data_IF_383895602470
#
_entry.id   IF_383895602470
#
_cell.length_a   1.000
_cell.length_b   1.000
_cell.length_c   1.000
_cell.angle_alpha   90.00
_cell.angle_beta   90.00
_cell.angle_gamma   90.00
#
_symmetry.space_group_name_H-M   'P 1'
#
loop_
_entity.id
_entity.type
_entity.pdbx_description
1 polymer ?
#
# COMPACT_ATOMS: atom_id res chain seq x y z
N UNK A 1 -8.46 -0.87 -21.83
CA UNK A 1 -7.50 -1.33 -22.93
C UNK A 1 -6.87 -2.66 -21.95
N UNK A 2 -7.28 -3.11 -20.68
CA UNK A 2 -7.36 -4.27 -20.07
C UNK A 2 -8.84 -4.41 -19.63
N UNK A 3 -9.81 -6.00 -19.61
CA UNK A 3 -11.24 -6.19 -19.74
C UNK A 3 -11.10 -6.81 -18.86
N UNK A 4 -9.80 -7.40 -18.07
CA UNK A 4 -9.73 -8.57 -17.31
C UNK A 4 -8.78 -7.60 -15.84
N UNK A 5 -8.58 -8.22 -14.57
CA UNK A 5 -7.64 -8.08 -13.70
C UNK A 5 -6.81 -7.90 -13.82
N UNK A 6 -5.51 -6.35 -13.67
CA UNK A 6 -3.98 -6.78 -14.14
C UNK A 6 -3.14 -6.91 -12.31
N UNK A 7 -1.84 -7.13 -12.76
CA UNK A 7 -1.15 -6.88 -11.90
C UNK A 7 -0.30 -6.30 -12.26
N UNK A 8 0.43 -4.78 -11.56
CA UNK A 8 1.23 -3.96 -11.95
C UNK A 8 2.18 -3.84 -10.90
N UNK A 9 3.55 -4.25 -11.31
CA UNK A 9 4.35 -4.04 -10.53
C UNK A 9 5.49 -2.80 -10.43
N UNK A 10 6.26 -3.41 -9.94
CA UNK A 10 7.94 -2.47 -9.59
C UNK A 10 7.94 -1.28 -9.57
N UNK A 11 6.98 -0.56 -8.97
CA UNK A 11 6.47 0.85 -9.06
C UNK A 11 8.10 1.90 -8.86
N UNK A 12 8.06 3.27 -9.52
CA UNK A 12 9.03 3.90 -9.33
C UNK A 12 8.87 4.35 -7.48
N UNK A 13 10.18 4.52 -6.48
CA UNK A 13 10.01 4.74 -5.33
C UNK A 13 9.39 6.02 -4.85
N UNK A 14 9.60 6.85 -6.02
CA UNK A 14 9.13 8.06 -5.48
C UNK A 14 7.98 8.56 -5.40
N UNK A 15 7.20 7.37 -5.78
CA UNK A 15 5.39 7.77 -5.95
C UNK A 15 5.12 6.30 -4.78
N UNK A 16 5.72 5.40 -3.85
CA UNK A 16 5.62 4.59 -3.05
C UNK A 16 5.76 5.12 -1.81
N UNK A 17 5.28 4.29 -1.04
CA UNK A 17 5.58 4.33 0.68
C UNK A 17 7.42 4.22 1.13
N UNK A 18 7.64 5.04 2.20
CA UNK A 18 9.07 4.65 2.47
C UNK A 18 9.77 3.05 2.88
N UNK A 19 8.57 2.19 3.15
CA UNK A 19 8.81 1.18 4.08
C UNK A 19 8.73 0.05 2.90
N UNK A 20 8.73 -0.07 1.83
CA UNK A 20 8.11 -0.61 0.69
C UNK A 20 10.07 -1.12 -0.01
N UNK A 21 10.16 -2.34 0.24
CA UNK A 21 11.39 -2.98 -0.57
C UNK A 21 12.11 -2.45 -1.67
N UNK A 22 13.56 -1.69 -1.54
CA UNK A 22 13.96 -1.39 -2.59
C UNK A 22 14.44 -2.75 -3.42
N UNK A 23 13.85 -2.25 -4.73
CA UNK A 23 14.81 -3.04 -6.00
C UNK A 23 16.50 -2.87 -5.70
N UNK A 24 17.00 -3.80 -6.82
CA UNK A 24 18.13 -3.99 -6.54
C UNK A 24 18.70 -2.57 -8.17
N UNK A 25 18.09 -1.95 -8.42
CA UNK A 25 17.93 -0.85 -9.57
C UNK A 25 18.46 0.51 -8.73
N UNK A 26 17.72 0.51 -7.79
CA UNK A 26 17.51 1.49 -6.72
C UNK A 26 16.48 2.67 -7.24
N UNK A 27 15.86 2.46 -7.65
CA UNK A 27 14.81 3.34 -9.15
C UNK A 27 13.58 2.79 -8.40
N UNK A 28 13.15 1.52 -8.19
CA UNK A 28 11.90 1.36 -8.16
C UNK A 28 11.89 0.13 -6.53
N UNK A 29 10.65 0.14 -6.37
CA UNK A 29 10.44 -0.80 -5.43
C UNK A 29 9.69 -2.28 -5.35
N UNK A 30 9.40 -3.09 -4.52
CA UNK A 30 8.58 -4.60 -5.27
C UNK A 30 7.55 -4.35 -4.01
N UNK A 31 6.63 -3.51 -5.12
CA UNK A 31 5.15 -3.09 -4.86
C UNK A 31 4.38 -3.18 -6.37
N UNK A 32 3.39 -4.13 -5.20
CA UNK A 32 2.42 -4.65 -6.23
C UNK A 32 0.71 -3.90 -5.96
N UNK A 33 0.25 -3.75 -7.23
CA UNK A 33 -1.25 -3.63 -6.93
C UNK A 33 -2.23 -4.23 -7.79
N UNK A 34 -2.84 -4.43 -7.97
CA UNK A 34 -4.32 -5.42 -8.49
C UNK A 34 -5.11 -4.66 -8.90
N UNK A 35 -5.37 -4.24 -10.26
CA UNK A 35 -5.91 -3.30 -10.55
C UNK A 35 -7.25 -3.87 -11.49
N UNK A 36 -8.57 -3.78 -11.28
CA UNK A 36 -9.64 -4.05 -11.92
C UNK A 36 -10.28 -2.99 -13.23
N UNK A 37 -11.34 -3.46 -13.87
CA UNK A 37 -11.84 -2.79 -14.95
C UNK A 37 -12.96 -1.94 -13.78
N UNK A 38 -13.00 -0.66 -14.34
CA UNK A 38 -14.11 0.32 -13.41
C UNK A 38 -13.72 1.08 -12.32
N UNK A 39 -13.21 0.51 -11.43
CA UNK A 39 -13.13 0.44 -10.31
C UNK A 39 -11.04 0.92 -10.05
N UNK A 40 -10.77 0.50 -10.68
CA UNK A 40 -8.95 0.86 -10.25
C UNK A 40 -8.54 -0.24 -9.43
N UNK A 41 -8.02 0.23 -8.28
CA UNK A 41 -6.92 -0.38 -7.27
C UNK A 41 -7.70 -1.56 -6.45
N UNK A 42 -7.84 -2.51 -6.50
CA UNK A 42 -8.41 -3.12 -5.39
C UNK A 42 -7.61 -4.24 -4.36
N UNK A 43 -6.11 -4.18 -4.47
CA UNK A 43 -5.09 -4.83 -3.78
C UNK A 43 -3.74 -4.42 -3.90
N UNK A 44 -3.69 -3.26 -2.40
CA UNK A 44 -2.10 -2.81 -3.07
C UNK A 44 -0.98 -3.71 -1.66
N UNK A 45 0.00 -4.22 -2.45
CA UNK A 45 0.89 -4.61 -1.53
C UNK A 45 2.69 -4.73 -1.85
N UNK A 46 3.33 -4.78 -0.73
CA UNK A 46 4.43 -4.73 -1.05
C UNK A 46 5.44 -5.96 -0.09
N UNK A 47 6.77 -6.29 -0.63
CA UNK A 47 7.81 -6.86 -0.02
C UNK A 47 8.11 -5.45 1.12
N UNK A 48 8.35 -5.75 2.04
CA UNK A 48 9.00 -4.89 3.37
C UNK A 48 10.37 -4.43 3.19
N UNK A 49 10.87 -3.75 3.66
CA UNK A 49 12.25 -3.40 3.53
C UNK A 49 12.81 -4.14 4.84
N UNK A 50 13.38 -4.89 4.78
CA UNK A 50 14.15 -5.64 5.76
C UNK A 50 15.49 -5.36 6.51
N UNK A 51 16.20 -4.28 5.50
CA UNK A 51 17.37 -3.69 5.94
C UNK A 51 17.30 -2.24 6.65
N UNK A 52 17.95 -1.93 7.97
CA UNK A 52 17.54 -1.50 8.54
C UNK A 52 18.22 0.58 7.94
N UNK A 53 19.50 0.10 7.43
CA UNK A 53 20.10 1.71 6.99
C UNK A 53 19.24 1.98 5.42
N UNK A 54 19.33 0.89 4.85
CA UNK A 54 18.33 1.28 3.64
C UNK A 54 16.91 1.88 4.14
N UNK A 55 16.12 1.42 5.12
CA UNK A 55 15.00 2.15 5.67
C UNK A 55 15.02 3.15 6.08
N UNK A 56 16.23 3.51 6.93
CA UNK A 56 16.85 5.02 7.64
C UNK A 56 16.70 5.88 6.74
N UNK A 57 17.62 5.33 5.24
CA UNK A 57 17.72 6.42 4.07
C UNK A 57 16.80 6.75 3.15
N UNK A 58 15.37 5.80 3.34
CA UNK A 58 14.16 5.89 2.49
C UNK A 58 13.27 6.75 3.74
N UNK A 59 13.72 6.84 4.95
CA UNK A 59 12.75 7.86 5.92
C UNK A 59 13.18 8.94 5.49
N UNK A 60 14.55 9.74 5.59
CA UNK A 60 15.00 10.85 5.31
C UNK A 60 14.93 11.60 3.77
N UNK A 61 14.76 10.52 3.09
CA UNK A 61 14.45 11.35 1.76
C UNK A 61 13.04 11.19 1.73
N UNK A 62 12.10 10.93 2.43
CA UNK A 62 10.48 11.35 2.29
C UNK A 62 10.74 12.54 3.61
N UNK A 63 11.59 12.90 4.41
CA UNK A 63 11.48 14.06 5.19
C UNK A 63 10.95 13.67 6.44
N UNK A 64 10.61 12.20 6.71
CA UNK A 64 10.41 11.74 8.21
C UNK A 64 11.56 11.68 9.15
N UNK A 65 10.82 11.82 10.32
CA UNK A 65 11.93 12.02 11.75
C UNK A 65 11.92 10.17 12.27
N UNK A 66 13.12 9.76 12.17
CA UNK A 66 13.43 8.13 12.77
C UNK A 66 12.95 8.17 14.33
N UNK A 67 12.50 8.99 15.28
CA UNK A 67 12.02 9.07 16.49
C UNK A 67 10.45 8.66 16.65
N UNK A 68 9.76 9.14 15.37
CA UNK A 68 8.12 8.73 15.09
C UNK A 68 7.96 7.58 14.77
N UNK A 69 9.01 6.80 14.11
CA UNK A 69 8.99 5.57 13.75
C UNK A 69 10.04 4.35 14.49
N UNK A 70 10.54 5.02 15.87
CA UNK A 70 11.18 3.94 16.48
C UNK A 70 11.15 2.44 16.67
N UNK A 71 9.52 2.40 16.75
CA UNK A 71 8.97 1.04 17.20
C UNK A 71 9.58 0.36 15.70
N UNK A 72 9.11 0.76 14.33
CA UNK A 72 9.05 -0.01 13.24
C UNK A 72 10.76 -0.60 12.90
N UNK A 73 11.42 0.68 13.40
CA UNK A 73 12.61 0.84 13.12
C UNK A 73 13.69 -0.35 14.01
N UNK A 74 13.12 -0.63 15.02
CA UNK A 74 13.62 -1.28 16.27
C UNK A 74 13.14 -3.26 15.55
N UNK A 75 12.43 -3.57 15.07
CA UNK A 75 11.85 -4.51 14.17
C UNK A 75 12.75 -5.40 13.13
N UNK A 76 14.05 -3.79 12.88
CA UNK A 76 14.63 -4.72 11.41
C UNK A 76 16.09 -4.02 13.02
N UNK A 77 16.66 -3.19 13.54
CA UNK A 77 17.54 -3.18 14.52
C UNK A 77 18.16 -4.36 15.00
N UNK A 78 16.87 -5.17 15.56
CA UNK A 78 17.07 -6.62 16.08
C UNK A 78 16.17 -7.73 16.24
N UNK A 79 15.78 -8.13 14.95
CA UNK A 79 15.28 -8.88 14.70
C UNK A 79 14.80 -9.25 13.18
N UNK A 80 15.87 -8.49 11.91
CA UNK A 80 15.38 -8.60 10.70
C UNK A 80 14.48 -9.72 10.41
N UNK A 81 13.24 -9.87 9.73
CA UNK A 81 13.45 -11.12 8.77
C UNK A 81 12.67 -10.85 7.15
N UNK A 82 12.61 -11.18 6.29
CA UNK A 82 12.13 -11.21 4.60
C UNK A 82 10.31 -11.21 5.00
N UNK A 83 9.78 -10.28 5.12
CA UNK A 83 8.15 -9.87 4.93
C UNK A 83 7.62 -9.27 4.03
N UNK A 84 6.28 -9.73 3.63
CA UNK A 84 5.26 -8.83 2.62
C UNK A 84 4.21 -8.86 3.34
N UNK A 85 3.71 -7.86 3.01
CA UNK A 85 1.88 -7.71 3.42
C UNK A 85 1.66 -6.99 2.12
N UNK A 86 -0.04 -7.28 2.24
CA UNK A 86 -0.83 -6.53 1.17
C UNK A 86 -2.07 -5.79 1.98
N UNK A 87 -2.70 -4.90 1.33
CA UNK A 87 -4.13 -4.41 1.46
C UNK A 87 -5.47 -4.99 0.61
N UNK A 88 -6.35 -5.64 1.09
CA UNK A 88 -7.50 -5.94 0.49
C UNK A 88 -8.45 -4.70 0.20
N UNK A 89 -9.16 -3.77 -0.59
CA UNK A 89 -9.86 -2.85 -0.38
C UNK A 89 -11.51 -3.71 -0.41
N UNK A 90 -12.28 -4.09 0.79
CA UNK A 90 -12.92 -4.95 1.02
C UNK A 90 -14.35 -4.48 0.06
N UNK A 91 -14.56 -3.09 0.59
CA UNK A 91 -15.87 -1.88 -0.81
C UNK A 91 -15.96 -1.65 -2.16
N UNK A 92 -14.29 -1.93 -2.43
CA UNK A 92 -14.07 -2.21 -3.63
C UNK A 92 -13.98 -3.39 -4.06
N UNK A 93 -13.80 -4.12 -3.55
CA UNK A 93 -13.83 -5.51 -4.29
C UNK A 93 -15.80 -5.99 -4.40
N UNK A 94 -16.51 -5.54 -3.05
CA UNK A 94 -18.00 -5.73 -3.43
C UNK A 94 -18.35 -4.74 -4.31
N UNK A 95 -17.83 -3.60 -4.61
CA UNK A 95 -18.37 -2.80 -6.00
C UNK A 95 -18.25 -3.74 -7.20
N UNK A 96 -17.03 -4.16 -7.13
CA UNK A 96 -16.30 -4.71 -8.51
C UNK A 96 -17.43 -5.65 -8.92
N UNK A 97 -17.56 -7.14 -7.76
CA UNK A 97 -18.35 -8.21 -7.94
C UNK A 97 -19.97 -8.24 -8.27
N UNK A 98 -20.52 -6.81 -7.61
CA UNK A 98 -22.07 -6.37 -8.21
C UNK A 98 -22.19 -5.21 -8.86
N UNK A 99 -21.16 -4.77 -9.38
CA UNK A 99 -21.17 -3.61 -10.59
C UNK A 99 -21.50 -2.35 -9.18
N UNK A 100 -22.15 -1.84 -8.64
CA UNK A 100 -22.12 -0.55 -7.41
C UNK A 100 -21.41 0.28 -7.92
N UNK A 101 -21.69 0.82 -8.41
CA UNK A 101 -20.76 2.81 -8.71
C UNK A 101 -20.32 3.77 -7.14
N UNK A 102 -21.28 3.06 -6.42
CA UNK A 102 -20.96 4.55 -5.79
C UNK A 102 -20.39 3.58 -3.82
N UNK A 103 -18.96 3.84 -3.77
CA UNK A 103 -18.46 3.04 -2.60
C UNK A 103 -19.38 3.28 -1.58
N UNK A 104 -20.27 4.23 -0.96
CA UNK A 104 -21.44 4.37 -0.01
C UNK A 104 -22.61 3.45 0.10
N UNK A 105 -23.19 2.70 -0.95
CA UNK A 105 -23.94 2.05 -1.21
C UNK A 105 -23.45 0.65 -1.01
N UNK A 106 -22.32 0.17 -0.55
CA UNK A 106 -21.65 -1.06 -0.34
C UNK A 106 -21.11 -1.10 1.59
N UNK A 107 -21.42 0.15 1.93
CA UNK A 107 -20.95 0.13 3.43
C UNK A 107 -22.46 0.18 4.29
N UNK A 108 -22.39 -0.89 5.10
CA UNK A 108 -23.62 -0.69 6.23
C UNK A 108 -23.91 0.64 6.48
N UNK A 109 -22.85 1.48 7.10
CA UNK A 109 -23.35 2.39 7.88
C UNK A 109 -21.72 3.73 7.11
N UNK A 110 -21.78 4.29 5.90
CA UNK A 110 -21.48 5.05 5.25
C UNK A 110 -21.16 6.39 5.98
N UNK A 111 -20.06 6.95 6.07
CA UNK A 111 -19.32 7.87 6.91
C UNK A 111 -18.91 9.01 5.61
N UNK A 112 -19.60 10.14 5.85
CA UNK A 112 -18.87 11.61 4.72
C UNK A 112 -18.96 12.43 5.64
N UNK A 113 -18.58 13.55 4.97
CA UNK A 113 -18.38 14.75 5.50
C UNK A 113 -19.70 15.25 6.16
N UNK A 114 -19.91 15.64 7.26
CA UNK A 114 -21.01 16.32 8.06
C UNK A 114 -21.97 15.10 8.29
N UNK A 115 -21.38 13.63 8.64
CA UNK A 115 -22.49 12.43 8.18
C UNK A 115 -21.25 11.40 9.46
N UNK A 116 -21.37 11.30 10.83
CA UNK A 116 -21.07 10.46 11.30
C UNK A 116 -22.05 9.16 11.76
N UNK A 117 -23.19 9.07 11.64
CA UNK A 117 -24.18 8.39 12.12
C UNK A 117 -24.17 6.73 12.08
N UNK A 118 -24.27 6.70 12.85
CA UNK A 118 -24.17 4.46 12.95
C UNK A 118 -26.08 3.67 12.69
#
# INVERSE_FOLDING_TARGET
IFKRPVFVTDYPKEIKAFYMKLNPDGKTVAAMDCLVPGIGEIIGGSQREDDYDTLVQRMQECGLKEKDYQFYLDLRKYASTRHAGFGLGFERCVMYLTGISNIRDVLPFPRTVGNCEL
#
